data_IF_848934030055
#
_entry.id   IF_848934030055
#
_cell.length_a   1.000
_cell.length_b   1.000
_cell.length_c   1.000
_cell.angle_alpha   90.00
_cell.angle_beta   90.00
_cell.angle_gamma   90.00
#
_symmetry.space_group_name_H-M   'P 1'
#
loop_
_entity.id
_entity.type
_entity.pdbx_description
1 polymer ?
#
# COMPACT_ATOMS: atom_id res chain seq x y z
N UNK A 1 1.86 10.27 22.56
CA UNK A 1 2.53 10.44 21.40
C UNK A 1 1.69 11.65 20.90
N UNK A 2 2.19 12.38 20.01
CA UNK A 2 1.33 13.63 19.08
C UNK A 2 0.39 13.29 18.59
N UNK A 3 -0.10 11.59 18.34
CA UNK A 3 -1.06 11.43 17.36
C UNK A 3 -1.64 10.59 18.24
N UNK A 4 -2.96 9.98 17.94
CA UNK A 4 -3.80 8.98 18.65
C UNK A 4 -3.71 7.66 17.58
N UNK A 5 -3.08 6.62 17.86
CA UNK A 5 -2.46 5.58 17.14
C UNK A 5 -3.67 4.07 17.78
N UNK A 6 -5.05 4.44 18.10
CA UNK A 6 -5.75 3.68 18.80
C UNK A 6 -6.82 2.90 17.68
N UNK A 7 -7.03 1.76 17.46
CA UNK A 7 -8.24 1.51 16.94
C UNK A 7 -9.46 2.38 17.39
N UNK A 8 -10.08 2.73 15.99
CA UNK A 8 -11.47 3.13 16.02
C UNK A 8 -12.34 2.94 17.16
N UNK A 9 -13.48 3.22 18.03
CA UNK A 9 -14.31 2.99 19.19
C UNK A 9 -15.28 2.06 17.75
N UNK A 10 -15.59 0.51 18.59
CA UNK A 10 -16.70 -0.34 17.88
C UNK A 10 -17.59 0.23 17.21
N UNK A 11 -18.37 1.18 17.96
CA UNK A 11 -19.55 2.02 17.07
C UNK A 11 -18.88 2.58 15.79
N UNK A 12 -17.71 3.67 15.83
CA UNK A 12 -17.86 4.23 14.88
C UNK A 12 -17.19 3.23 13.66
N UNK A 13 -16.74 2.36 13.82
CA UNK A 13 -15.90 1.31 13.04
C UNK A 13 -17.12 0.64 12.38
N UNK A 14 -18.29 0.19 13.24
CA UNK A 14 -19.52 -0.39 12.53
C UNK A 14 -20.37 0.61 11.87
N UNK A 15 -20.29 1.85 11.96
CA UNK A 15 -20.69 2.98 11.54
C UNK A 15 -20.05 3.18 9.65
N UNK A 16 -18.75 3.14 9.92
CA UNK A 16 -17.69 2.84 8.65
C UNK A 16 -18.24 1.69 7.98
N UNK A 17 -18.32 0.85 8.35
CA UNK A 17 -18.24 -0.67 8.02
C UNK A 17 -19.62 -0.67 6.49
N UNK A 18 -20.76 -0.24 8.17
CA UNK A 18 -22.42 0.14 7.53
C UNK A 18 -22.18 1.07 5.98
N UNK A 19 -21.53 2.29 5.94
CA UNK A 19 -21.39 2.92 4.99
C UNK A 19 -20.53 2.63 3.83
N UNK A 20 -19.44 1.86 3.90
CA UNK A 20 -18.48 1.13 2.53
C UNK A 20 -19.54 -0.08 2.27
N UNK A 21 -20.41 -1.22 2.78
CA UNK A 21 -21.01 -1.64 2.33
C UNK A 21 -22.11 -1.72 1.24
N UNK A 22 -23.14 -0.16 1.92
CA UNK A 22 -23.45 0.68 0.93
C UNK A 22 -23.43 1.08 -0.59
N UNK A 23 -21.78 1.40 -0.58
CA UNK A 23 -21.18 2.17 -1.87
C UNK A 23 -20.06 1.58 -2.33
N UNK A 24 -19.49 0.65 -1.59
CA UNK A 24 -18.27 -0.03 -2.44
C UNK A 24 -18.57 -0.76 -3.81
N UNK A 25 -19.78 -1.29 -3.78
CA UNK A 25 -19.99 -1.84 -5.27
C UNK A 25 -20.60 -1.11 -6.58
N UNK A 26 -20.60 0.47 -6.13
CA UNK A 26 -21.30 1.77 -6.66
C UNK A 26 -19.70 2.28 -7.50
N UNK A 27 -18.23 1.79 -7.16
CA UNK A 27 -16.94 2.32 -7.80
C UNK A 27 -16.57 1.07 -8.54
N UNK A 28 -16.07 1.38 -9.37
CA UNK A 28 -14.96 0.38 -10.70
C UNK A 28 -13.28 0.50 -9.84
N UNK A 29 -12.52 1.87 -8.95
CA UNK A 29 -11.95 1.21 -8.42
C UNK A 29 -12.29 2.10 -7.26
N UNK A 30 -11.30 1.45 -5.88
CA UNK A 30 -11.21 2.15 -4.29
C UNK A 30 -9.74 2.40 -4.20
N UNK A 31 -9.68 3.02 -3.98
CA UNK A 31 -8.12 3.62 -3.54
C UNK A 31 -7.44 4.23 -2.01
N UNK A 32 -6.86 3.24 -1.31
CA UNK A 32 -6.51 3.56 -0.18
C UNK A 32 -5.13 4.04 0.03
N UNK A 33 -5.31 5.15 0.84
CA UNK A 33 -4.55 5.50 1.35
C UNK A 33 -4.07 5.58 2.45
N UNK A 34 -3.27 4.32 3.07
CA UNK A 34 -3.10 4.26 4.88
C UNK A 34 -1.85 4.30 5.43
N UNK A 35 -2.27 5.11 6.80
CA UNK A 35 -1.17 5.94 7.33
C UNK A 35 -0.98 5.41 8.11
N UNK A 36 -1.51 4.23 9.08
CA UNK A 36 -1.20 3.37 10.37
C UNK A 36 -1.81 3.81 11.17
N UNK A 37 -2.80 4.96 11.40
CA UNK A 37 -3.37 5.55 12.55
C UNK A 37 -4.79 4.83 13.40
N UNK A 38 -5.02 3.82 12.98
CA UNK A 38 -5.88 2.81 13.98
C UNK A 38 -7.18 3.31 12.91
N UNK A 39 -7.33 3.95 11.45
CA UNK A 39 -8.61 4.30 11.21
C UNK A 39 -8.78 2.91 10.51
N UNK A 40 -7.88 1.90 9.81
CA UNK A 40 -8.49 0.56 8.85
C UNK A 40 -8.19 -0.63 10.12
N UNK A 41 -8.89 -0.71 10.91
CA UNK A 41 -9.07 -2.37 11.57
C UNK A 41 -8.81 -3.58 10.59
N UNK A 42 -8.86 -4.24 11.29
CA UNK A 42 -8.81 -5.90 10.71
C UNK A 42 -10.21 -6.08 9.51
N UNK A 43 -11.86 -5.44 10.67
CA UNK A 43 -12.97 -5.88 10.12
C UNK A 43 -13.24 -4.73 8.49
N UNK A 44 -12.76 -3.71 8.66
CA UNK A 44 -12.35 -2.61 7.49
C UNK A 44 -11.51 -2.88 6.20
N UNK A 45 -10.12 -3.69 7.04
CA UNK A 45 -9.41 -4.45 5.87
C UNK A 45 -9.98 -5.25 5.39
N UNK A 46 -10.73 -6.48 5.52
CA UNK A 46 -11.12 -7.47 4.98
C UNK A 46 -12.64 -7.17 4.45
N UNK A 47 -13.71 -5.77 4.68
CA UNK A 47 -14.36 -5.41 3.55
C UNK A 47 -13.47 -5.24 2.60
N UNK A 48 -12.83 -3.68 2.51
CA UNK A 48 -12.38 -3.22 1.45
C UNK A 48 -11.83 -4.75 0.47
N UNK A 49 -11.02 -5.22 0.84
CA UNK A 49 -10.73 -6.73 0.22
C UNK A 49 -11.63 -7.58 -0.16
N UNK A 50 -12.88 -7.74 -0.05
CA UNK A 50 -14.15 -8.48 -0.29
C UNK A 50 -14.76 -7.88 -1.27
N UNK A 51 -15.04 -6.99 -0.89
CA UNK A 51 -16.07 -6.26 -1.75
C UNK A 51 -15.70 -4.82 -2.72
N UNK A 52 -14.16 -4.61 -2.82
CA UNK A 52 -13.97 -3.60 -3.92
C UNK A 52 -13.87 -4.30 -5.71
N UNK A 53 -14.55 -3.47 -6.59
CA UNK A 53 -13.85 -4.62 -7.59
C UNK A 53 -12.59 -4.29 -7.97
N UNK A 54 -11.78 -3.04 -7.75
CA UNK A 54 -10.57 -2.80 -7.47
C UNK A 54 -10.23 -2.07 -6.73
N UNK A 55 -9.18 -3.44 -6.22
CA UNK A 55 -8.54 -2.45 -4.64
C UNK A 55 -6.91 -2.03 -4.99
N UNK A 56 -6.73 -0.74 -5.08
CA UNK A 56 -5.35 0.04 -4.87
C UNK A 56 -5.17 0.64 -3.57
N UNK A 57 -3.59 0.35 -3.29
CA UNK A 57 -3.11 0.09 -1.57
C UNK A 57 -1.75 0.39 -1.75
N UNK A 58 -1.82 2.01 -0.88
CA UNK A 58 -0.37 2.43 -0.48
C UNK A 58 -0.62 2.38 1.03
N UNK A 59 0.28 0.86 1.66
CA UNK A 59 0.22 1.08 2.92
C UNK A 59 1.74 2.02 3.89
N UNK A 60 1.70 3.37 3.91
CA UNK A 60 2.80 3.82 4.27
C UNK A 60 3.22 3.80 5.23
N UNK A 61 4.50 3.43 5.51
CA UNK A 61 5.52 3.61 6.93
C UNK A 61 5.88 4.89 6.84
N UNK A 62 6.00 5.58 8.41
CA UNK A 62 6.04 6.36 8.65
C UNK A 62 6.90 6.89 10.21
N UNK A 63 7.46 8.03 10.44
CA UNK A 63 8.31 7.76 11.50
C UNK A 63 7.45 7.37 12.84
N UNK A 64 6.49 7.05 12.99
CA UNK A 64 5.68 6.69 14.40
C UNK A 64 5.31 5.35 14.60
N UNK A 65 5.54 4.89 12.99
CA UNK A 65 4.83 3.08 13.21
C UNK A 65 5.50 2.34 12.03
N UNK A 66 7.14 2.97 12.28
CA UNK A 66 8.06 1.88 11.28
C UNK A 66 7.89 0.40 11.95
N UNK A 67 7.98 -0.16 10.77
CA UNK A 67 7.46 -1.74 11.32
C UNK A 67 6.19 -2.09 11.71
N UNK A 68 5.58 -1.47 11.30
CA UNK A 68 4.31 -2.05 12.32
C UNK A 68 2.87 -1.37 11.28
N UNK A 69 2.97 -0.97 10.25
CA UNK A 69 2.14 -0.15 8.88
C UNK A 69 2.22 -1.12 7.68
N UNK A 70 2.46 -2.82 8.14
CA UNK A 70 3.19 -3.24 6.86
C UNK A 70 1.53 -3.76 5.31
N UNK A 71 1.86 -3.27 4.27
CA UNK A 71 0.84 -3.68 3.65
C UNK A 71 0.37 -5.47 3.23
N UNK A 72 1.56 -5.89 4.12
CA UNK A 72 1.21 -7.70 4.59
C UNK A 72 -0.25 -7.81 5.47
N UNK A 73 -0.48 -6.78 5.94
CA UNK A 73 -2.24 -6.65 6.39
C UNK A 73 -3.15 -6.79 5.78
N UNK A 74 -3.28 -6.37 4.07
CA UNK A 74 -4.12 -6.61 3.55
C UNK A 74 -3.91 -8.09 2.52
N UNK A 75 -5.22 -9.06 2.80
CA UNK A 75 -5.00 -10.32 2.51
C UNK A 75 -4.61 -10.25 1.03
N UNK A 76 -5.57 -9.41 -0.11
CA UNK A 76 -5.33 -9.10 -1.72
C UNK A 76 -5.58 -7.83 -1.48
N UNK A 77 -4.70 -7.51 -2.69
CA UNK A 77 -5.15 -6.01 -3.62
C UNK A 77 -4.69 -5.99 -4.73
N UNK A 78 -5.37 -5.87 -5.48
CA UNK A 78 -5.20 -5.54 -7.40
C UNK A 78 -4.13 -4.62 -7.51
N UNK A 79 -4.10 -3.55 -7.06
CA UNK A 79 -2.59 -3.12 -7.32
C UNK A 79 -1.83 -2.31 -5.88
N UNK A 80 -0.81 -2.90 -5.74
CA UNK A 80 -0.08 -2.14 -4.49
C UNK A 80 1.29 -0.75 -4.95
N UNK A 81 1.22 0.15 -4.30
CA UNK A 81 2.57 1.19 -4.43
C UNK A 81 2.91 1.39 -3.35
N UNK A 82 4.10 1.18 -3.50
CA UNK A 82 5.00 1.74 -1.89
C UNK A 82 6.66 1.56 -1.66
N UNK A 83 6.91 2.26 -1.10
CA UNK A 83 8.71 2.16 -1.31
C UNK A 83 9.37 1.48 -1.19
N UNK A 84 10.70 1.35 -1.15
CA UNK A 84 11.72 -0.03 -0.94
C UNK A 84 11.54 -0.02 0.26
N UNK A 85 12.01 0.96 1.33
CA UNK A 85 11.60 0.22 2.97
C UNK A 85 10.61 -0.45 3.25
N UNK A 86 9.46 -0.06 3.09
CA UNK A 86 8.26 -0.53 3.01
C UNK A 86 8.14 -1.73 2.49
N UNK A 87 8.29 -2.19 1.52
CA UNK A 87 8.17 -3.37 1.15
C UNK A 87 9.43 -4.36 1.61
N UNK A 88 10.68 -3.84 2.19
CA UNK A 88 11.37 -4.60 2.86
C UNK A 88 11.30 -4.99 3.99
N UNK A 89 10.86 -4.22 4.96
CA UNK A 89 9.65 -4.36 6.62
C UNK A 89 9.02 -5.05 6.13
N UNK A 90 8.10 -5.19 4.62
CA UNK A 90 6.59 -5.88 4.64
C UNK A 90 7.20 -7.64 4.85
N UNK A 91 8.34 -7.69 3.67
CA UNK A 91 9.02 -8.84 3.29
C UNK A 91 10.05 -9.60 4.09
N UNK A 92 10.27 -8.57 5.21
CA UNK A 92 11.46 -9.28 6.05
C UNK A 92 12.30 -9.61 5.58
N UNK A 93 12.96 -8.48 4.79
CA UNK A 93 13.81 -9.49 3.60
C UNK A 93 14.70 -7.48 3.37
N UNK A 94 15.95 -7.54 4.01
CA UNK A 94 16.79 -6.15 3.96
C UNK A 94 17.75 -6.07 2.45
N UNK A 95 18.08 -7.03 1.85
CA UNK A 95 19.53 -7.25 1.27
C UNK A 95 19.33 -8.14 0.08
N UNK A 96 17.96 -8.89 -0.42
CA UNK A 96 17.65 -9.47 -1.64
C UNK A 96 17.62 -8.25 -2.65
N UNK A 97 17.83 -8.98 -4.09
CA UNK A 97 17.53 -8.40 -5.25
C UNK A 97 16.08 -7.49 -5.31
N UNK A 98 15.99 -6.67 -5.56
CA UNK A 98 14.87 -5.88 -5.68
C UNK A 98 13.77 -6.95 -6.54
N UNK A 99 14.17 -7.29 -7.54
CA UNK A 99 13.81 -8.24 -8.46
C UNK A 99 12.99 -9.19 -7.98
N UNK A 100 13.62 -9.68 -6.81
CA UNK A 100 13.32 -10.86 -5.86
C UNK A 100 11.61 -10.58 -5.01
N UNK A 101 12.29 -9.54 -4.31
CA UNK A 101 11.19 -8.50 -3.37
C UNK A 101 10.51 -8.32 -3.96
N UNK A 102 10.08 -8.16 -5.24
CA UNK A 102 8.79 -7.82 -5.90
C UNK A 102 8.19 -8.89 -6.48
N UNK A 103 8.42 -10.00 -6.60
CA UNK A 103 8.44 -11.21 -7.51
C UNK A 103 7.53 -11.71 -5.99
N UNK A 104 8.17 -11.54 -4.96
CA UNK A 104 7.99 -12.30 -3.44
C UNK A 104 6.35 -11.44 -2.92
N UNK A 105 6.49 -10.59 -2.63
CA UNK A 105 5.53 -9.20 -2.63
C UNK A 105 4.14 -9.46 -3.35
N UNK A 106 4.48 -10.09 -4.59
CA UNK A 106 3.12 -10.27 -5.45
C UNK A 106 2.00 -11.14 -5.10
N UNK A 107 3.26 -12.44 -4.67
CA UNK A 107 2.63 -14.05 -4.74
C UNK A 107 2.19 -13.68 -3.06
N UNK A 108 2.85 -13.04 -2.63
CA UNK A 108 1.98 -13.06 -0.84
C UNK A 108 0.90 -12.17 -0.89
N UNK A 109 0.76 -11.16 -1.60
CA UNK A 109 -0.36 -10.47 -1.11
C UNK A 109 -1.48 -10.64 -2.66
N UNK A 110 -1.52 -11.79 -3.35
CA UNK A 110 -1.96 -12.11 -4.94
C UNK A 110 -1.99 -10.90 -5.71
N UNK A 111 -1.02 -9.80 -5.76
CA UNK A 111 -1.32 -8.65 -6.14
C UNK A 111 -0.71 -8.80 -7.72
N UNK A 112 -1.88 -8.39 -8.77
CA UNK A 112 -1.69 -8.80 -10.38
C UNK A 112 -0.64 -7.14 -10.52
N UNK A 113 -0.28 -5.99 -9.89
CA UNK A 113 0.21 -5.31 -10.36
C UNK A 113 0.97 -4.61 -9.05
N UNK A 114 2.40 -4.10 -8.69
CA UNK A 114 3.28 -3.56 -7.95
C UNK A 114 3.89 -2.54 -8.62
N UNK A 115 3.87 -1.59 -7.93
CA UNK A 115 4.92 -0.77 -7.93
C UNK A 115 5.77 -0.14 -6.66
N UNK A 116 7.07 -0.07 -6.70
CA UNK A 116 8.08 -0.01 -4.97
C UNK A 116 8.88 1.42 -6.08
N UNK A 117 8.84 2.53 -5.59
CA UNK A 117 9.45 3.25 -5.56
C UNK A 117 10.62 3.97 -4.96
N UNK A 118 11.85 3.85 -5.58
CA UNK A 118 13.42 3.86 -4.81
C UNK A 118 13.86 4.91 -5.18
N UNK A 119 12.89 5.70 -4.65
CA UNK A 119 13.92 7.65 -4.44
C UNK A 119 14.50 7.71 -6.43
N UNK A 120 15.70 8.11 -5.99
CA UNK A 120 16.62 8.74 -7.04
C UNK A 120 17.27 7.11 -7.85
N UNK A 121 16.86 6.45 -7.62
CA UNK A 121 17.02 5.13 -7.92
C UNK A 121 15.30 4.64 -9.25
N UNK A 122 14.84 5.72 -9.28
CA UNK A 122 13.76 5.56 -10.27
C UNK A 122 12.62 4.58 -9.25
N UNK A 123 11.71 3.43 -9.89
CA UNK A 123 10.76 2.84 -9.88
C UNK A 123 10.98 1.00 -10.10
N UNK A 124 10.60 0.19 -9.55
CA UNK A 124 10.64 -0.99 -10.14
C UNK A 124 8.73 -1.45 -10.16
N UNK A 125 8.47 -2.16 -11.10
CA UNK A 125 7.20 -2.33 -11.50
C UNK A 125 7.19 -4.20 -11.70
N UNK A 126 6.05 -4.37 -11.69
CA UNK A 126 5.81 -5.51 -11.88
C UNK A 126 3.93 -5.66 -12.41
N UNK A 127 3.77 -6.23 -13.35
CA UNK A 127 2.46 -6.65 -14.28
C UNK A 127 2.26 -8.07 -14.25
N UNK A 128 0.97 -9.02 -14.12
CA UNK A 128 1.16 -10.07 -14.39
C UNK A 128 1.75 -11.14 -16.00
N UNK A 129 1.31 -9.96 -16.75
CA UNK A 129 1.51 -10.08 -18.35
C UNK A 129 2.55 -9.75 -18.82
N UNK A 130 3.24 -8.55 -18.30
CA UNK A 130 4.59 -8.32 -18.59
C UNK A 130 5.88 -8.57 -17.38
N UNK A 131 5.53 -9.12 -16.60
CA UNK A 131 6.23 -9.08 -15.67
C UNK A 131 7.22 -8.10 -15.38
N UNK A 132 8.56 -8.23 -14.47
CA UNK A 132 8.93 -6.93 -14.00
C UNK A 132 9.84 -5.95 -15.02
N UNK A 133 9.92 -4.76 -14.72
CA UNK A 133 10.27 -3.29 -15.10
C UNK A 133 10.83 -2.66 -14.93
N UNK A 134 11.94 -2.33 -14.68
CA UNK A 134 12.56 -1.24 -13.87
C UNK A 134 12.55 0.74 -14.89
N UNK A 135 12.26 1.45 -14.16
CA UNK A 135 11.67 2.64 -14.50
C UNK A 135 12.69 3.60 -14.45
N UNK A 136 13.64 4.50 -15.43
CA UNK A 136 14.87 4.86 -14.23
C UNK A 136 13.99 6.51 -13.75
N UNK A 137 14.83 7.81 -12.80
CA UNK A 137 14.30 8.76 -12.32
C UNK A 137 14.38 9.81 -14.03
N UNK A 138 13.71 10.40 -14.37
CA UNK A 138 14.31 11.18 -15.14
C UNK A 138 14.71 13.07 -14.56
N UNK A 139 14.25 12.85 -13.18
CA UNK A 139 14.42 14.65 -12.82
C UNK A 139 16.23 14.15 -12.33
N UNK A 140 16.84 15.51 -12.31
CA UNK A 140 18.36 15.55 -11.76
C UNK A 140 18.33 15.77 -10.75
N UNK A 141 17.37 16.70 -10.17
CA UNK A 141 17.39 17.21 -8.85
C UNK A 141 16.10 16.62 -7.97
N UNK A 142 16.38 16.73 -6.48
CA UNK A 142 15.89 16.49 -5.41
C UNK A 142 15.19 17.57 -4.45
N UNK A 143 14.06 18.52 -4.63
CA UNK A 143 13.75 19.47 -4.05
C UNK A 143 13.26 19.43 -2.96
N UNK A 144 11.93 18.59 -2.69
CA UNK A 144 11.40 17.92 -1.17
C UNK A 144 10.92 16.42 -2.18
N UNK A 145 10.95 15.44 -0.91
CA UNK A 145 10.03 14.00 -0.93
C UNK A 145 8.68 14.00 -0.52
N UNK A 146 8.39 14.63 0.04
CA UNK A 146 7.39 14.34 1.12
C UNK A 146 5.94 14.39 -0.42
N UNK A 147 4.90 13.79 -0.31
CA UNK A 147 4.22 13.02 -1.00
C UNK A 147 4.31 12.68 -2.52
N UNK A 148 5.64 12.85 -2.51
CA UNK A 148 6.18 11.56 -3.72
C UNK A 148 5.64 10.41 -4.10
N UNK A 149 5.38 9.58 -3.37
CA UNK A 149 4.71 8.87 -3.00
C UNK A 149 3.20 8.49 -3.63
N UNK A 150 2.62 9.53 -2.58
CA UNK A 150 1.51 9.89 -3.33
C UNK A 150 0.67 10.16 -4.40
N UNK A 151 1.60 11.21 -5.01
CA UNK A 151 1.61 11.51 -6.06
C UNK A 151 1.91 10.44 -7.44
N UNK A 152 3.00 9.43 -6.67
CA UNK A 152 2.96 8.09 -8.01
C UNK A 152 1.94 7.08 -7.90
N UNK A 153 1.39 7.11 -6.81
CA UNK A 153 -0.17 6.68 -6.94
C UNK A 153 -1.32 6.52 -7.57
N UNK A 154 -1.42 8.04 -7.72
CA UNK A 154 -2.46 8.81 -8.16
C UNK A 154 -2.24 9.00 -9.67
#
# INVERSE_FOLDING_TARGET
>A
AFLDDAELPAAVAAEVGAYLRGVLGQYDLVLVADYGHGFLNRDLIQLLTADSRFLAVNAQTNSANTGFNLVTKYPRADYVCIDEPEVRLAMHDRASPMESIIRQVTKDLTARRVAITRGHHGSMTYDEHEGVRAVPVLSREIVDRIGAGDAYLA
#
